data_IF_306796644201
#
_entry.id   IF_306796644201
#
_cell.length_a   1.000
_cell.length_b   1.000
_cell.length_c   1.000
_cell.angle_alpha   90.00
_cell.angle_beta   90.00
_cell.angle_gamma   90.00
#
_symmetry.space_group_name_H-M   'P 1'
#
loop_
_entity.id
_entity.type
_entity.pdbx_description
1 polymer ?
#
# COMPACT_ATOMS: atom_id res chain seq x y z
N UNK A 1 -20.59 5.11 -5.17
CA UNK A 1 -21.84 3.94 -5.88
C UNK A 1 -22.37 3.68 -4.37
N UNK A 2 -23.33 3.53 -4.24
CA UNK A 2 -24.34 2.82 -3.35
C UNK A 2 -23.70 1.29 -3.27
N UNK A 3 -24.10 0.91 -1.97
CA UNK A 3 -23.49 -0.56 -1.36
C UNK A 3 -24.82 -0.91 -1.12
N UNK A 4 -25.25 -2.25 -1.32
CA UNK A 4 -26.55 -2.82 -0.76
C UNK A 4 -25.72 -3.53 0.29
N UNK A 5 -25.86 -3.88 1.50
CA UNK A 5 -25.64 -4.56 2.95
C UNK A 5 -26.38 -5.74 3.00
N UNK A 6 -26.41 -6.67 2.84
CA UNK A 6 -27.12 -8.03 3.25
C UNK A 6 -26.87 -7.71 5.08
N UNK A 7 -27.98 -7.53 5.54
CA UNK A 7 -28.06 -7.39 6.77
C UNK A 7 -28.67 -8.92 7.55
N UNK A 8 -28.22 -10.36 6.66
CA UNK A 8 -28.50 -11.14 7.38
C UNK A 8 -27.16 -11.84 7.61
N UNK A 9 -26.36 -11.66 6.40
CA UNK A 9 -25.06 -11.84 6.47
C UNK A 9 -24.22 -11.19 7.25
N UNK A 10 -24.40 -10.03 7.45
CA UNK A 10 -24.01 -8.96 8.74
C UNK A 10 -24.12 -9.52 9.90
N UNK A 11 -25.79 -9.93 10.32
CA UNK A 11 -25.62 -10.51 11.50
C UNK A 11 -24.74 -11.92 12.05
N UNK A 12 -24.87 -12.31 11.34
CA UNK A 12 -24.14 -13.58 11.21
C UNK A 12 -22.20 -13.67 11.19
N UNK A 13 -21.83 -12.38 10.63
CA UNK A 13 -20.66 -11.58 11.08
C UNK A 13 -20.09 -11.37 12.49
N UNK A 14 -20.96 -10.91 12.90
CA UNK A 14 -21.78 -10.27 14.25
C UNK A 14 -21.43 -11.62 15.58
N UNK A 15 -20.78 -11.31 17.26
CA UNK A 15 -20.68 -12.71 17.45
C UNK A 15 -22.49 -12.31 18.40
N UNK A 16 -22.99 -13.24 18.27
CA UNK A 16 -24.71 -13.51 18.74
C UNK A 16 -24.42 -12.33 20.36
N UNK A 17 -23.93 -12.20 21.40
CA UNK A 17 -23.91 -11.51 22.26
C UNK A 17 -23.86 -10.08 21.92
N UNK A 18 -23.21 -9.40 20.97
CA UNK A 18 -23.29 -8.60 20.68
C UNK A 18 -24.41 -8.02 19.87
N UNK A 19 -24.80 -8.89 18.97
CA UNK A 19 -26.12 -8.47 18.10
C UNK A 19 -27.10 -8.63 19.33
N UNK A 20 -27.38 -9.55 20.20
CA UNK A 20 -28.49 -9.39 21.60
C UNK A 20 -28.48 -8.17 22.11
N UNK A 21 -27.24 -7.73 22.43
CA UNK A 21 -26.89 -6.45 23.10
C UNK A 21 -26.99 -5.14 22.45
N UNK A 22 -26.65 -5.45 20.88
CA UNK A 22 -27.55 -3.98 20.02
C UNK A 22 -28.49 -3.97 19.58
N UNK A 23 -29.48 -5.69 19.59
CA UNK A 23 -30.55 -5.09 19.52
C UNK A 23 -31.66 -4.52 21.15
N UNK A 24 -31.22 -5.33 21.79
CA UNK A 24 -31.78 -4.65 23.56
C UNK A 24 -31.98 -3.33 22.83
N UNK A 25 -30.41 -2.47 23.02
CA UNK A 25 -30.04 -1.11 22.93
C UNK A 25 -30.91 -0.25 22.33
N UNK A 26 -30.97 -0.79 20.62
CA UNK A 26 -31.67 -0.28 19.77
C UNK A 26 -33.68 -0.40 20.59
N UNK A 27 -34.05 -1.46 20.51
CA UNK A 27 -35.39 -1.05 21.34
C UNK A 27 -35.34 -0.28 22.33
N UNK A 28 -34.95 -0.51 23.33
CA UNK A 28 -34.57 0.62 24.07
C UNK A 28 -34.45 2.22 23.98
N UNK A 29 -34.69 2.28 22.86
CA UNK A 29 -34.26 3.82 22.28
C UNK A 29 -32.60 4.10 22.79
N UNK A 30 -32.09 3.86 22.82
CA UNK A 30 -30.91 4.22 22.65
C UNK A 30 -29.65 4.66 22.06
N UNK A 31 -30.26 4.08 20.73
CA UNK A 31 -29.42 5.19 19.65
C UNK A 31 -30.65 6.29 18.96
N UNK A 32 -30.16 7.61 19.34
CA UNK A 32 -30.08 8.81 18.89
C UNK A 32 -30.44 9.04 16.53
N UNK A 33 -30.50 10.47 16.42
CA UNK A 33 -31.14 10.45 15.35
C UNK A 33 -29.55 10.02 14.38
N UNK A 34 -29.67 9.46 13.06
CA UNK A 34 -28.76 8.92 12.07
C UNK A 34 -28.26 9.92 11.68
N UNK A 35 -26.94 10.55 11.70
CA UNK A 35 -26.44 11.57 10.62
C UNK A 35 -25.59 10.87 9.73
N UNK A 36 -25.95 11.35 8.68
CA UNK A 36 -24.78 11.26 7.48
C UNK A 36 -23.44 11.78 7.84
N UNK A 37 -22.48 10.95 7.43
CA UNK A 37 -21.01 11.55 7.78
C UNK A 37 -20.03 11.05 6.85
N UNK A 38 -19.04 11.31 6.56
CA UNK A 38 -17.82 10.93 5.83
C UNK A 38 -18.54 9.94 5.10
N UNK A 39 -19.53 9.96 4.21
CA UNK A 39 -19.51 8.71 3.37
C UNK A 39 -20.07 7.15 4.22
N UNK A 40 -20.63 7.32 5.24
CA UNK A 40 -21.08 6.27 6.35
C UNK A 40 -21.89 7.61 7.26
N UNK A 41 -22.53 6.41 8.13
CA UNK A 41 -23.75 7.50 9.16
C UNK A 41 -23.17 7.09 10.73
N UNK A 42 -23.40 8.06 11.55
CA UNK A 42 -23.02 8.12 12.75
C UNK A 42 -24.34 8.41 13.46
N UNK A 43 -24.31 8.27 15.18
CA UNK A 43 -25.54 8.24 15.94
C UNK A 43 -25.02 8.50 17.31
N UNK A 44 -25.58 9.14 17.87
CA UNK A 44 -25.28 9.59 19.64
C UNK A 44 -25.79 8.17 20.31
N UNK A 45 -24.91 7.43 21.26
CA UNK A 45 -25.59 6.19 21.72
C UNK A 45 -25.79 6.85 23.42
N UNK A 46 -26.60 6.54 24.13
CA UNK A 46 -27.20 6.12 25.42
C UNK A 46 -27.11 4.81 25.80
N UNK A 47 -26.13 4.38 26.31
CA UNK A 47 -25.74 3.10 26.82
C UNK A 47 -25.52 3.36 28.73
N UNK A 48 -25.97 2.67 29.56
CA UNK A 48 -25.69 2.20 31.10
C UNK A 48 -24.97 3.83 31.49
N UNK A 49 -25.30 5.28 31.29
CA UNK A 49 -24.99 6.38 31.60
C UNK A 49 -24.05 6.58 31.17
N UNK A 50 -23.37 6.19 29.75
CA UNK A 50 -22.66 6.31 29.25
C UNK A 50 -23.18 7.26 28.00
N UNK A 51 -22.70 8.47 27.02
CA UNK A 51 -23.41 9.05 25.88
C UNK A 51 -21.70 8.57 24.90
N UNK A 52 -21.99 7.79 23.77
CA UNK A 52 -20.89 7.60 22.73
C UNK A 52 -21.44 7.65 21.53
N UNK A 53 -20.15 8.25 20.59
CA UNK A 53 -20.81 8.57 18.75
C UNK A 53 -19.97 7.54 17.68
N UNK A 54 -20.77 6.05 17.93
CA UNK A 54 -20.34 5.77 16.71
C UNK A 54 -20.15 5.80 15.63
N UNK A 55 -19.58 6.10 14.41
CA UNK A 55 -19.44 5.58 13.06
C UNK A 55 -19.26 4.73 12.93
N UNK A 56 -20.19 4.31 11.76
CA UNK A 56 -19.98 3.00 10.61
C UNK A 56 -20.05 3.72 9.19
N UNK A 57 -19.25 2.58 8.18
CA UNK A 57 -19.26 2.85 7.07
C UNK A 57 -18.42 1.90 6.28
N UNK A 58 -18.57 1.89 5.03
CA UNK A 58 -17.37 1.47 3.94
C UNK A 58 -16.30 1.77 3.73
N UNK A 59 -15.35 1.04 4.27
CA UNK A 59 -13.43 1.51 3.93
C UNK A 59 -12.81 0.50 3.66
N UNK A 60 -11.82 0.74 2.78
CA UNK A 60 -11.35 -0.70 1.99
C UNK A 60 -12.13 -2.24 2.05
N UNK A 61 -13.40 -1.90 1.04
CA UNK A 61 -14.32 -2.91 1.00
C UNK A 61 -15.21 -3.53 1.76
N UNK A 62 -14.17 -3.32 3.57
CA UNK A 62 -15.24 -4.28 4.51
C UNK A 62 -15.92 -3.10 5.18
N UNK A 63 -16.94 -3.40 5.72
CA UNK A 63 -17.53 -3.00 6.95
C UNK A 63 -17.12 -2.49 8.18
N UNK A 64 -16.95 -1.02 8.24
CA UNK A 64 -16.03 -0.91 9.46
C UNK A 64 -16.72 0.05 10.47
N UNK A 65 -16.54 0.17 11.53
CA UNK A 65 -17.06 0.74 12.85
C UNK A 65 -16.02 1.28 13.78
N UNK A 66 -16.08 2.94 14.08
CA UNK A 66 -15.12 3.40 14.46
C UNK A 66 -15.68 3.93 15.99
N UNK A 67 -15.92 4.04 17.21
CA UNK A 67 -16.29 4.40 18.56
C UNK A 67 -15.65 4.73 19.29
N UNK A 68 -16.08 5.79 20.23
CA UNK A 68 -15.19 6.15 21.62
C UNK A 68 -15.34 4.84 22.88
N UNK A 69 -16.03 3.76 22.70
CA UNK A 69 -16.15 3.14 23.93
C UNK A 69 -14.82 2.04 24.08
N UNK A 70 -14.89 2.12 25.78
CA UNK A 70 -13.35 1.09 25.69
C UNK A 70 -12.90 -0.27 25.33
N UNK A 71 -13.89 -0.34 24.13
CA UNK A 71 -13.87 -1.89 23.14
C UNK A 71 -12.35 -2.24 23.36
N UNK A 72 -11.94 -3.51 23.16
CA UNK A 72 -10.89 -3.78 22.42
C UNK A 72 -11.31 -5.10 22.28
N UNK A 73 -10.78 -4.88 20.50
CA UNK A 73 -10.84 -6.13 19.43
C UNK A 73 -10.87 -5.78 18.23
N UNK A 74 -11.03 -6.19 17.20
CA UNK A 74 -11.11 -6.03 15.76
C UNK A 74 -12.51 -5.60 15.01
N UNK A 75 -13.35 -6.79 16.33
CA UNK A 75 -14.54 -6.58 15.75
C UNK A 75 -14.95 -5.38 16.25
N UNK A 76 -16.52 -5.07 15.58
CA UNK A 76 -17.69 -3.90 15.61
C UNK A 76 -18.12 -4.05 17.32
N UNK A 77 -17.86 -2.92 17.86
CA UNK A 77 -18.86 -2.93 19.29
C UNK A 77 -20.26 -2.87 19.09
N UNK A 78 -20.87 -3.20 20.50
CA UNK A 78 -22.91 -3.37 20.78
C UNK A 78 -22.63 -1.69 20.08
N UNK A 79 -22.32 -0.46 20.60
CA UNK A 79 -22.59 0.44 19.57
C UNK A 79 -22.68 0.52 18.25
N UNK A 80 -21.02 0.41 17.38
CA UNK A 80 -21.37 0.32 16.50
C UNK A 80 -22.50 -0.59 15.58
N UNK A 81 -22.44 -1.80 15.87
CA UNK A 81 -23.54 -3.00 15.20
C UNK A 81 -24.91 -2.19 15.62
N UNK A 82 -25.17 -1.46 17.11
CA UNK A 82 -26.49 -0.88 16.98
C UNK A 82 -27.16 0.36 15.91
N UNK A 83 -25.91 1.70 15.66
CA UNK A 83 -26.14 1.95 14.69
C UNK A 83 -26.01 1.60 13.35
N UNK A 84 -25.56 0.50 13.32
CA UNK A 84 -25.30 -0.15 11.86
C UNK A 84 -26.85 -0.84 11.86
N UNK A 85 -27.45 -1.41 12.54
CA UNK A 85 -28.91 -2.44 12.22
C UNK A 85 -29.82 -1.58 12.54
N UNK A 86 -30.05 0.12 13.26
CA UNK A 86 -30.53 1.34 12.66
C UNK A 86 -30.62 1.69 11.38
N UNK A 87 -29.54 2.12 11.09
CA UNK A 87 -29.15 2.69 9.52
C UNK A 87 -29.96 1.60 8.26
N UNK A 88 -29.87 0.46 8.68
CA UNK A 88 -30.34 -1.01 7.16
C UNK A 88 -32.09 -0.83 7.68
N UNK A 89 -32.57 -0.95 9.23
CA UNK A 89 -33.84 -1.15 9.17
C UNK A 89 -34.03 0.94 8.48
N UNK A 90 -33.62 1.70 8.35
CA UNK A 90 -33.87 3.34 7.65
C UNK A 90 -33.61 3.28 6.56
N UNK A 91 -32.77 2.42 5.59
CA UNK A 91 -32.68 1.95 4.19
C UNK A 91 -31.76 2.63 4.09
N UNK A 92 -30.86 3.35 4.81
CA UNK A 92 -29.66 4.50 4.80
C UNK A 92 -28.47 3.95 3.41
N UNK A 93 -28.46 4.46 2.72
CA UNK A 93 -26.92 4.52 1.74
C UNK A 93 -26.14 4.64 1.98
N UNK A 94 -25.00 3.51 1.94
CA UNK A 94 -23.52 3.87 2.34
C UNK A 94 -22.68 4.40 0.76
N UNK A 95 -21.64 5.05 0.88
CA UNK A 95 -20.90 4.88 -0.14
C UNK A 95 -19.92 3.57 0.54
N UNK A 96 -19.48 2.99 -0.55
CA UNK A 96 -18.11 2.06 -0.67
C UNK A 96 -16.79 2.28 -0.64
N UNK A 97 -16.92 4.17 -0.39
CA UNK A 97 -15.01 4.38 -0.25
C UNK A 97 -15.56 5.61 0.74
N UNK A 98 -15.86 5.19 2.08
CA UNK A 98 -16.63 6.04 3.07
C UNK A 98 -15.33 6.43 3.88
N UNK A 99 -14.69 7.46 4.66
CA UNK A 99 -13.97 7.95 5.42
C UNK A 99 -14.41 8.47 6.91
N UNK A 100 -13.81 7.49 7.80
CA UNK A 100 -14.43 7.57 9.52
C UNK A 100 -13.94 9.25 9.50
N UNK A 101 -14.89 9.60 10.68
CA UNK A 101 -14.81 11.19 11.39
C UNK A 101 -13.54 11.08 11.95
N UNK A 102 -12.77 12.12 12.00
CA UNK A 102 -11.62 12.06 13.38
C UNK A 102 -10.61 11.74 12.67
N UNK A 103 -10.52 10.76 11.93
CA UNK A 103 -9.02 10.35 11.08
C UNK A 103 -8.37 11.58 10.63
N UNK A 104 -8.36 12.81 11.44
CA UNK A 104 -7.41 14.13 10.77
C UNK A 104 -5.90 13.95 10.82
N UNK A 105 -5.34 13.68 9.68
CA UNK A 105 -4.09 13.09 10.00
C UNK A 105 -2.89 14.02 10.99
N UNK A 106 -2.10 13.48 11.90
CA UNK A 106 -1.26 14.07 12.74
C UNK A 106 -0.53 15.02 12.43
N UNK A 107 -0.02 14.71 10.69
CA UNK A 107 1.11 15.61 9.82
C UNK A 107 0.21 16.82 9.55
N UNK A 108 0.89 18.23 9.54
CA UNK A 108 0.64 19.30 9.24
C UNK A 108 0.59 19.41 8.02
N UNK A 109 1.85 19.05 7.34
CA UNK A 109 1.46 18.99 5.40
C UNK A 109 0.91 17.53 4.90
N UNK A 110 0.40 16.21 5.66
CA UNK A 110 -0.65 15.42 4.87
C UNK A 110 -1.82 16.17 5.33
N UNK A 111 -2.46 16.82 6.29
CA UNK A 111 -3.25 17.85 6.49
C UNK A 111 -3.37 18.91 5.62
N UNK A 112 -3.04 19.80 4.83
CA UNK A 112 -2.88 20.80 4.17
C UNK A 112 -3.51 20.50 2.67
N UNK A 113 -1.92 18.84 2.52
CA UNK A 113 -2.90 18.34 0.96
C UNK A 113 -3.95 17.98 1.34
N UNK A 114 -5.00 16.85 2.30
CA UNK A 114 -6.16 16.61 2.49
C UNK A 114 -7.11 18.03 2.23
N UNK A 115 -7.40 18.80 2.53
CA UNK A 115 -7.87 20.21 2.88
C UNK A 115 -7.60 20.51 1.12
N UNK A 116 -6.61 20.81 0.53
CA UNK A 116 -6.31 20.96 -0.98
C UNK A 116 -7.50 20.07 -1.56
N UNK A 117 -7.35 18.87 -1.58
CA UNK A 117 -8.42 17.61 -2.12
C UNK A 117 -9.48 17.89 -1.77
N UNK A 118 -9.87 18.28 -0.36
CA UNK A 118 -11.44 18.28 -0.18
C UNK A 118 -12.06 19.59 -0.69
N UNK A 119 -11.00 20.88 -1.23
CA UNK A 119 -11.35 21.97 -1.63
C UNK A 119 -11.79 21.84 -3.62
N UNK A 120 -11.21 20.47 -4.14
CA UNK A 120 -10.86 20.62 -5.73
C UNK A 120 -12.39 19.56 -6.24
N UNK A 121 -12.93 20.12 -6.91
CA UNK A 121 -13.54 19.19 -8.01
C UNK A 121 -13.42 18.16 -8.28
N UNK A 122 -14.34 17.22 -8.40
CA UNK A 122 -14.07 15.46 -8.74
C UNK A 122 -12.96 15.75 -10.39
N UNK A 123 -13.68 16.63 -11.14
CA UNK A 123 -13.14 16.60 -12.63
C UNK A 123 -11.52 17.05 -12.61
N UNK A 124 -11.12 18.13 -11.51
CA UNK A 124 -10.39 18.95 -11.46
C UNK A 124 -8.76 18.25 -10.45
N UNK A 125 -9.61 17.32 -9.71
CA UNK A 125 -8.84 16.25 -8.92
C UNK A 125 -8.17 14.89 -9.88
N UNK A 126 -9.23 14.35 -10.64
CA UNK A 126 -8.61 13.65 -11.42
C UNK A 126 -7.55 13.88 -12.68
N UNK A 127 -7.74 15.09 -13.30
CA UNK A 127 -6.86 15.98 -14.41
C UNK A 127 -5.55 16.34 -13.35
N UNK A 128 -5.47 16.45 -12.26
CA UNK A 128 -3.95 16.52 -11.64
C UNK A 128 -3.34 14.83 -11.72
N UNK A 129 -4.59 14.32 -10.89
CA UNK A 129 -3.74 12.95 -10.77
C UNK A 129 -3.34 12.41 -12.02
N UNK A 130 -4.17 12.25 -13.25
CA UNK A 130 -3.33 12.11 -14.82
C UNK A 130 -2.55 12.89 -15.26
N UNK A 131 -2.46 14.34 -14.78
CA UNK A 131 -1.36 14.96 -15.46
C UNK A 131 0.04 14.71 -14.64
N UNK A 132 -0.18 14.09 -13.53
CA UNK A 132 0.79 13.68 -12.51
C UNK A 132 1.31 12.46 -13.27
N UNK A 133 0.46 11.01 -12.98
CA UNK A 133 0.27 9.74 -13.99
C UNK A 133 1.19 9.72 -15.03
N UNK A 134 0.93 11.37 -16.78
CA UNK A 134 1.76 10.98 -17.22
C UNK A 134 3.17 11.63 -17.01
N UNK A 135 3.41 11.76 -16.07
CA UNK A 135 5.01 12.22 -16.21
C UNK A 135 5.98 11.49 -15.09
N UNK A 136 5.20 10.84 -14.27
CA UNK A 136 5.69 10.38 -13.20
C UNK A 136 5.56 8.66 -13.35
N UNK A 137 6.02 7.50 -14.24
CA UNK A 137 6.42 6.09 -13.96
C UNK A 137 5.90 5.64 -12.94
N UNK A 138 6.17 5.63 -11.76
CA UNK A 138 5.74 4.72 -10.68
C UNK A 138 4.27 5.17 -10.13
N UNK A 139 4.35 6.57 -9.88
CA UNK A 139 2.99 7.16 -9.57
C UNK A 139 2.00 6.51 -10.64
N UNK A 140 1.94 6.02 -11.78
CA UNK A 140 1.20 5.68 -12.90
C UNK A 140 1.04 4.42 -12.39
N UNK A 141 2.36 3.29 -12.07
CA UNK A 141 1.82 1.93 -11.82
C UNK A 141 1.21 2.12 -10.33
N UNK A 142 1.41 2.41 -8.77
CA UNK A 142 0.83 2.21 -8.34
C UNK A 142 -0.86 3.07 -8.43
N UNK A 143 -1.07 4.16 -8.74
CA UNK A 143 -2.58 4.25 -9.59
C UNK A 143 -2.82 3.35 -10.34
N UNK A 144 -2.54 2.48 -11.29
CA UNK A 144 -3.06 1.11 -12.21
C UNK A 144 -3.42 0.22 -10.85
N UNK A 145 -2.40 -0.42 -9.95
CA UNK A 145 -2.01 -1.44 -9.20
C UNK A 145 -3.42 -1.01 -8.03
N UNK A 146 -3.31 0.11 -7.59
CA UNK A 146 -4.37 0.17 -6.71
C UNK A 146 -5.97 0.15 -7.60
N UNK A 147 -5.92 0.63 -8.95
CA UNK A 147 -7.51 0.42 -9.50
C UNK A 147 -7.59 -1.25 -10.21
N UNK A 148 -6.83 -2.00 -9.80
CA UNK A 148 -6.63 -3.39 -10.55
C UNK A 148 -6.62 -3.40 -11.59
N UNK A 149 -6.12 -2.04 -12.55
CA UNK A 149 -5.94 -2.02 -14.00
C UNK A 149 -4.99 -2.33 -14.44
N UNK A 150 -3.75 -3.10 -13.64
CA UNK A 150 -2.69 -3.45 -14.18
C UNK A 150 -2.64 -5.23 -14.79
N UNK A 151 -2.71 -5.38 -16.00
CA UNK A 151 -2.69 -6.27 -16.81
C UNK A 151 -1.29 -7.61 -16.64
N UNK A 152 -1.65 -8.55 -15.92
CA UNK A 152 -0.80 -9.70 -15.90
C UNK A 152 -0.10 -10.03 -17.12
N UNK A 153 -0.76 -10.14 -17.75
CA UNK A 153 -0.22 -10.04 -19.39
C UNK A 153 0.63 -9.30 -20.25
N UNK A 154 0.28 -7.84 -19.77
CA UNK A 154 1.53 -6.67 -19.98
C UNK A 154 2.76 -7.20 -19.48
N UNK A 155 3.51 -7.38 -20.39
CA UNK A 155 5.04 -7.62 -20.23
C UNK A 155 5.86 -6.54 -20.49
N UNK A 156 5.20 -5.33 -20.54
CA UNK A 156 6.24 -4.05 -20.95
C UNK A 156 7.15 -3.64 -20.06
N UNK A 157 6.50 -3.63 -18.78
CA UNK A 157 7.70 -3.20 -17.60
C UNK A 157 8.76 -4.17 -17.45
N UNK A 158 8.27 -5.43 -17.59
CA UNK A 158 9.76 -6.32 -17.53
C UNK A 158 10.69 -5.99 -18.56
N UNK A 159 10.14 -5.60 -19.69
CA UNK A 159 11.25 -5.21 -21.15
C UNK A 159 11.94 -3.95 -20.51
N UNK A 160 11.05 -3.05 -19.93
CA UNK A 160 11.68 -1.62 -19.41
C UNK A 160 12.99 -1.89 -18.40
N UNK A 161 12.32 -2.23 -17.84
CA UNK A 161 13.51 -3.19 -16.54
C UNK A 161 14.56 -3.29 -17.40
N UNK A 162 14.49 -4.57 -18.07
CA UNK A 162 15.65 -5.13 -19.10
C UNK A 162 16.51 -3.88 -19.56
N UNK A 163 15.70 -3.45 -20.28
CA UNK A 163 16.70 -2.49 -21.07
C UNK A 163 17.67 -1.65 -20.02
N UNK A 164 16.66 -1.04 -18.39
CA UNK A 164 18.09 -0.38 -17.71
C UNK A 164 18.64 -1.00 -17.34
N UNK A 165 18.74 -3.06 -16.92
CA UNK A 165 19.63 -3.51 -16.55
C UNK A 165 20.89 -3.72 -17.70
N UNK A 166 20.68 -3.70 -18.84
CA UNK A 166 21.52 -3.45 -20.18
C UNK A 166 21.80 -1.87 -20.24
N UNK A 167 21.84 -1.14 -19.99
CA UNK A 167 22.36 0.09 -19.71
C UNK A 167 23.19 0.59 -18.77
N UNK A 168 22.79 0.20 -17.42
CA UNK A 168 23.85 -0.48 -16.50
C UNK A 168 25.00 -1.09 -16.65
N UNK A 169 24.73 -2.27 -16.99
CA UNK A 169 25.63 -2.64 -17.66
C UNK A 169 26.93 -2.30 -18.67
N UNK A 170 26.11 -1.32 -19.22
CA UNK A 170 26.96 -0.59 -20.13
C UNK A 170 28.17 0.84 -19.48
N UNK A 171 27.17 1.22 -18.51
CA UNK A 171 27.71 2.34 -17.75
C UNK A 171 29.19 2.61 -17.46
N UNK A 172 29.97 1.87 -17.63
CA UNK A 172 31.51 1.98 -17.68
C UNK A 172 32.14 1.12 -18.65
N UNK A 173 31.28 1.45 -19.82
CA UNK A 173 31.72 1.24 -21.53
C UNK A 173 32.44 2.49 -21.84
N UNK A 174 33.64 2.77 -22.64
CA UNK A 174 34.39 3.36 -23.29
C UNK A 174 34.86 4.84 -21.96
N UNK A 175 34.53 5.74 -22.53
CA UNK A 175 34.63 7.00 -21.42
C UNK A 175 34.04 7.01 -20.19
N UNK A 176 34.04 7.15 -18.85
CA UNK A 176 33.52 6.97 -17.89
C UNK A 176 33.87 7.84 -16.58
N UNK A 177 33.05 8.34 -15.98
CA UNK A 177 33.28 8.89 -14.63
C UNK A 177 32.75 8.07 -13.98
N UNK A 178 32.85 8.59 -12.37
CA UNK A 178 32.54 7.57 -11.09
C UNK A 178 30.46 8.52 -11.16
N UNK A 179 30.61 9.22 -11.29
CA UNK A 179 29.09 9.91 -11.42
C UNK A 179 27.58 9.10 -12.27
N UNK A 180 28.73 8.44 -13.59
CA UNK A 180 28.19 7.47 -14.35
C UNK A 180 27.62 6.16 -13.65
N UNK A 181 28.36 5.55 -12.77
CA UNK A 181 28.38 4.80 -11.94
C UNK A 181 27.13 5.08 -10.75
N UNK A 182 27.31 6.01 -10.08
CA UNK A 182 25.99 6.19 -9.57
C UNK A 182 24.66 6.67 -9.77
N UNK A 183 24.91 7.22 -11.13
CA UNK A 183 23.54 7.70 -12.16
C UNK A 183 22.67 5.99 -12.36
N UNK A 184 23.67 5.07 -12.73
CA UNK A 184 23.28 4.06 -13.25
C UNK A 184 23.21 3.14 -11.97
N UNK A 185 23.44 3.23 -11.20
CA UNK A 185 22.93 2.59 -9.78
C UNK A 185 21.76 3.21 -8.97
N UNK A 186 21.15 4.42 -9.42
CA UNK A 186 20.00 5.04 -8.44
C UNK A 186 18.52 4.99 -10.16
N UNK A 187 19.10 5.01 -11.35
CA UNK A 187 18.09 4.54 -12.50
C UNK A 187 17.84 2.85 -11.88
N UNK A 188 18.68 2.12 -11.69
CA UNK A 188 18.00 0.90 -11.60
C UNK A 188 17.47 1.11 -9.96
N UNK A 189 17.81 1.34 -9.33
CA UNK A 189 16.39 1.62 -7.90
C UNK A 189 15.35 2.13 -8.60
N UNK A 190 15.20 3.07 -8.89
CA UNK A 190 13.94 3.84 -9.67
C UNK A 190 13.30 2.45 -10.06
N UNK A 191 13.83 2.14 -11.03
CA UNK A 191 13.07 1.10 -12.39
C UNK A 191 12.79 -0.16 -11.47
N UNK A 192 13.47 -0.30 -10.24
CA UNK A 192 12.75 -1.50 -9.16
C UNK A 192 11.87 -1.38 -8.82
N UNK A 193 11.42 0.18 -8.04
CA UNK A 193 10.29 0.47 -7.28
C UNK A 193 9.41 1.00 -8.46
N UNK A 194 9.23 0.79 -9.33
CA UNK A 194 8.46 0.45 -10.33
C UNK A 194 7.77 -0.52 -11.08
N UNK A 195 9.31 -1.76 -10.78
CA UNK A 195 8.61 -3.03 -11.50
C UNK A 195 7.89 -3.65 -9.84
N UNK A 196 8.66 -3.49 -8.64
CA UNK A 196 7.47 -3.75 -7.48
C UNK A 196 5.96 -3.59 -7.89
N UNK A 197 5.93 -2.29 -7.90
CA UNK A 197 4.22 -1.91 -8.03
C UNK A 197 3.43 -2.90 -9.11
N UNK A 198 4.04 -3.81 -9.86
CA UNK A 198 3.14 -4.30 -10.63
C UNK A 198 3.17 -5.74 -9.89
N UNK A 199 1.92 -6.76 -10.48
CA UNK A 199 2.28 -8.20 -10.00
C UNK A 199 2.95 -8.97 -9.70
N UNK A 200 3.34 -9.58 -8.68
CA UNK A 200 4.91 -10.25 -8.46
C UNK A 200 4.99 -11.60 -9.53
N UNK A 201 6.08 -11.57 -10.66
CA UNK A 201 5.99 -12.82 -11.39
C UNK A 201 7.38 -13.36 -10.80
N UNK A 202 7.74 -14.41 -11.73
CA UNK A 202 9.17 -15.55 -11.56
C UNK A 202 9.89 -14.19 -12.17
N UNK A 203 9.19 -13.72 -13.39
CA UNK A 203 10.23 -12.86 -14.32
C UNK A 203 10.70 -11.74 -13.55
N UNK A 204 9.75 -11.52 -13.05
CA UNK A 204 10.25 -10.07 -12.44
C UNK A 204 11.71 -10.20 -11.67
N UNK A 205 11.32 -11.51 -10.42
CA UNK A 205 12.16 -11.51 -9.67
C UNK A 205 13.33 -12.08 -10.47
N UNK A 206 13.80 -13.09 -11.48
CA UNK A 206 14.90 -13.37 -12.10
C UNK A 206 15.39 -11.79 -12.72
N UNK A 207 14.85 -10.97 -12.85
CA UNK A 207 15.37 -9.43 -13.58
C UNK A 207 16.12 -8.81 -12.21
N UNK A 208 15.48 -9.21 -11.02
CA UNK A 208 15.96 -8.47 -10.09
C UNK A 208 17.14 -9.21 -9.52
N UNK A 209 17.48 -10.15 -9.77
CA UNK A 209 18.54 -11.45 -9.01
C UNK A 209 19.53 -11.00 -10.81
N UNK A 210 19.51 -10.25 -11.67
CA UNK A 210 20.48 -10.01 -13.13
C UNK A 210 20.75 -8.48 -12.49
N UNK A 211 19.54 -7.57 -12.16
CA UNK A 211 20.37 -6.06 -11.99
C UNK A 211 20.72 -6.22 -10.39
N UNK A 212 20.94 -7.14 -9.39
CA UNK A 212 21.81 -7.25 -8.47
C UNK A 212 23.32 -7.79 -8.88
N UNK A 213 23.78 -8.45 -9.60
CA UNK A 213 24.91 -9.17 -10.07
C UNK A 213 25.24 -7.66 -11.05
N UNK A 214 24.60 -7.27 -11.79
CA UNK A 214 25.06 -6.22 -12.73
C UNK A 214 25.76 -4.82 -11.60
N UNK A 215 24.69 -4.59 -10.62
CA UNK A 215 24.96 -3.38 -9.53
C UNK A 215 26.19 -4.01 -8.72
N UNK A 216 26.86 -5.32 -8.10
CA UNK A 216 28.00 -5.46 -7.21
C UNK A 216 28.69 -6.01 -8.56
N UNK A 217 28.87 -5.48 -9.65
CA UNK A 217 30.10 -5.62 -10.65
C UNK A 217 30.30 -4.00 -10.64
N UNK A 218 29.49 -3.34 -10.92
CA UNK A 218 29.96 -1.50 -10.59
C UNK A 218 30.11 -0.98 -9.35
N UNK A 219 29.75 -1.47 -8.62
CA UNK A 219 29.58 -1.37 -6.49
C UNK A 219 31.43 -2.01 -6.48
N UNK A 220 32.06 -2.44 -7.33
CA UNK A 220 33.77 -2.31 -7.52
C UNK A 220 34.29 -1.60 -7.25
N UNK A 221 33.64 -0.85 -8.28
CA UNK A 221 34.30 0.99 -8.92
C UNK A 221 34.30 1.77 -7.86
N UNK A 222 32.79 1.83 -7.10
CA UNK A 222 32.78 2.85 -6.14
C UNK A 222 33.57 2.56 -4.95
N UNK A 223 33.77 0.72 -4.31
CA UNK A 223 34.85 0.65 -3.58
C UNK A 223 36.26 1.43 -3.82
N UNK A 224 36.55 1.02 -5.18
CA UNK A 224 37.82 1.15 -5.75
C UNK A 224 38.12 3.04 -5.59
N UNK A 225 36.78 3.62 -5.73
CA UNK A 225 36.68 5.25 -5.66
C UNK A 225 36.28 5.53 -4.15
N UNK A 226 36.65 4.90 -3.45
CA UNK A 226 35.73 5.37 -1.71
C UNK A 226 36.27 6.80 -1.70
N UNK A 227 37.38 7.75 -1.58
CA UNK A 227 37.59 8.72 -1.44
C UNK A 227 36.72 9.97 -2.43
N UNK A 228 36.00 9.82 -3.59
CA UNK A 228 35.74 10.50 -4.41
C UNK A 228 34.12 10.02 -5.02
N UNK A 229 33.38 8.88 -4.20
CA UNK A 229 32.13 8.08 -4.35
C UNK A 229 31.43 9.13 -3.45
N UNK A 230 30.16 9.52 -3.67
CA UNK A 230 28.92 10.64 -3.40
C UNK A 230 28.13 9.55 -3.04
N UNK A 231 27.80 8.32 -3.21
CA UNK A 231 26.99 7.20 -3.01
C UNK A 231 27.61 5.89 -2.73
N UNK A 232 27.57 5.82 -1.18
CA UNK A 232 27.70 4.39 -0.87
C UNK A 232 27.32 3.23 -1.23
N UNK A 233 28.32 2.08 -1.85
CA UNK A 233 27.53 0.50 -2.77
C UNK A 233 25.76 0.59 -1.82
N UNK A 234 25.85 0.24 -0.62
CA UNK A 234 24.56 0.00 0.23
C UNK A 234 23.67 0.85 -0.23
N UNK A 235 24.03 2.19 -0.40
CA UNK A 235 22.69 2.67 -0.75
C UNK A 235 21.37 2.41 -1.96
N UNK A 236 22.35 1.44 -2.72
CA UNK A 236 21.71 1.32 -3.81
C UNK A 236 21.28 -0.50 -3.75
N UNK A 237 22.35 -1.49 -3.22
CA UNK A 237 22.05 -2.84 -2.72
C UNK A 237 20.75 -2.63 -1.88
N UNK A 238 20.54 -2.16 -1.07
CA UNK A 238 19.79 -2.31 0.24
C UNK A 238 18.49 -2.42 -0.75
N UNK A 239 18.01 -1.14 -1.53
CA UNK A 239 16.38 -1.45 -2.08
C UNK A 239 16.46 -2.55 -3.55
N UNK A 240 17.45 -3.34 -3.80
CA UNK A 240 17.71 -4.13 -4.89
C UNK A 240 17.86 -5.64 -3.84
N UNK A 241 17.91 -5.74 -2.68
CA UNK A 241 17.76 -6.71 -1.64
C UNK A 241 16.77 -6.52 -0.96
N UNK A 242 16.12 -5.90 -0.60
CA UNK A 242 14.66 -5.78 0.05
C UNK A 242 13.26 -5.94 -1.18
N UNK A 243 13.72 -5.52 -2.35
CA UNK A 243 12.69 -5.96 -3.45
C UNK A 243 12.85 -7.27 -4.02
N UNK A 244 14.02 -8.17 -3.72
CA UNK A 244 14.60 -9.65 -4.15
C UNK A 244 13.20 -10.05 -3.22
N UNK A 245 13.52 -9.88 -1.74
CA UNK A 245 12.70 -10.48 -0.49
C UNK A 245 11.24 -10.02 -0.86
N UNK A 246 10.50 -8.87 -1.19
CA UNK A 246 9.54 -8.35 -0.84
C UNK A 246 8.62 -9.68 -2.11
N UNK A 247 9.80 -9.72 -3.68
CA UNK A 247 8.91 -10.21 -4.22
C UNK A 247 9.32 -12.12 -4.15
N UNK A 248 9.82 -12.68 -3.42
CA UNK A 248 9.50 -13.54 -2.70
C UNK A 248 8.70 -14.44 -1.89
N UNK A 249 8.32 -13.43 -1.06
CA UNK A 249 7.57 -13.57 -0.30
C UNK A 249 5.80 -13.38 -0.71
N UNK A 250 5.80 -12.26 -1.98
CA UNK A 250 4.45 -12.09 -2.69
C UNK A 250 4.37 -13.47 -3.79
N UNK A 251 5.16 -13.86 -3.57
CA UNK A 251 4.95 -15.58 -5.09
C UNK A 251 4.97 -16.79 -4.01
N UNK A 252 5.14 -16.50 -2.54
CA UNK A 252 5.10 -17.53 -1.73
C UNK A 252 5.89 -18.64 -1.98
N UNK A 253 7.15 -18.43 -2.14
CA UNK A 253 8.19 -18.90 -2.57
C UNK A 253 8.85 -19.91 -1.05
N UNK A 254 8.90 -21.26 -1.17
CA UNK A 254 9.51 -21.78 0.27
C UNK A 254 11.15 -21.66 0.41
N UNK A 255 11.30 -21.63 2.14
CA UNK A 255 12.11 -20.90 2.56
C UNK A 255 13.75 -21.79 1.73
N UNK A 256 13.88 -23.10 1.25
CA UNK A 256 14.62 -23.84 0.52
C UNK A 256 15.02 -23.26 -0.57
N UNK A 257 13.41 -22.81 -1.65
CA UNK A 257 13.98 -21.80 -3.10
C UNK A 257 14.72 -20.82 -3.02
N UNK A 258 14.26 -19.74 -1.66
CA UNK A 258 14.85 -18.70 -1.32
C UNK A 258 16.11 -19.02 -1.09
N UNK A 259 16.86 -20.13 -0.46
CA UNK A 259 18.25 -20.40 0.06
C UNK A 259 18.90 -20.38 -1.30
N UNK A 260 18.31 -21.44 -1.72
CA UNK A 260 19.16 -21.91 -3.40
C UNK A 260 19.25 -20.52 -4.43
N UNK A 261 18.45 -19.44 -3.78
CA UNK A 261 18.29 -18.22 -5.10
C UNK A 261 19.42 -17.41 -4.34
N UNK A 262 19.57 -17.37 -3.26
CA UNK A 262 20.78 -16.59 -2.59
C UNK A 262 21.77 -16.65 -2.39
N UNK A 263 21.66 -18.45 -2.43
CA UNK A 263 23.19 -18.85 -2.69
C UNK A 263 23.64 -18.87 -4.37
N UNK A 264 23.12 -18.70 -5.11
CA UNK A 264 23.45 -18.19 -6.68
C UNK A 264 23.67 -17.36 -6.73
N UNK A 265 23.02 -16.24 -6.03
CA UNK A 265 23.80 -14.56 -6.07
C UNK A 265 24.65 -14.62 -5.53
N UNK A 266 24.99 -15.04 -4.27
CA UNK A 266 26.21 -14.93 -3.37
C UNK A 266 27.45 -15.67 -3.94
N UNK A 267 27.54 -16.31 -4.65
CA UNK A 267 28.19 -17.30 -6.00
C UNK A 267 28.30 -16.82 -6.96
N UNK A 268 27.60 -15.63 -7.35
CA UNK A 268 27.43 -14.75 -8.92
C UNK A 268 28.22 -13.39 -8.55
N UNK A 269 27.75 -12.43 -7.19
CA UNK A 269 28.78 -11.00 -6.67
C UNK A 269 29.77 -11.73 -6.07
N UNK A 270 31.07 -10.29 -6.28
CA UNK A 270 32.20 -10.59 -5.94
C UNK A 270 32.64 -9.58 -5.09
N UNK A 271 31.92 -8.37 -4.82
CA UNK A 271 32.24 -7.03 -4.16
C UNK A 271 31.02 -7.11 -2.55
N UNK A 272 30.56 -8.52 -2.21
CA UNK A 272 30.02 -8.62 -0.70
C UNK A 272 28.87 -7.81 -0.82
N UNK A 273 27.96 -7.22 -1.74
CA UNK A 273 26.92 -6.28 -1.82
C UNK A 273 25.62 -7.00 -1.73
N UNK A 274 25.67 -8.50 -1.43
CA UNK A 274 24.17 -9.01 -1.70
C UNK A 274 24.53 -9.81 -0.01
N UNK A 275 25.08 -9.03 1.35
CA UNK A 275 26.03 -9.63 2.67
C UNK A 275 24.58 -10.10 3.34
N UNK A 276 24.16 -10.73 3.77
CA UNK A 276 23.32 -11.41 4.45
C UNK A 276 22.65 -10.34 6.10
N UNK A 277 22.00 -9.92 5.85
CA UNK A 277 21.27 -9.35 7.67
C UNK A 277 20.94 -10.51 8.24
N UNK A 278 20.90 -10.80 9.49
CA UNK A 278 20.29 -12.11 9.96
C UNK A 278 18.99 -11.99 9.98
#
# INVERSE_FOLDING_TARGET
MAVHIDVEAFRDSTPAAVDEAATRLRNDGGVGELEPAGGGVQAVIHDQGGVYQPWVGIVDRAFTGVCDCPHTGDDLCVHAVAVALTAFAEGVTFSGAAAPPGADPTDPEQASYLQAVRRLAPRQLAALVVEHALRDRLFAAHLLGEAGMLDTADTSHLSDFRAAIVDASNATTGEWEIHDVEAAGHHLVAEVEILCAHPATPAALDLIEEAIVVWDDLAGHLIDAYHVRRVDPEQISEPLVDAHRDLCERLDLDPDQVADRLTRLANQCHHDTVASSP
#
